data_IF_265904200678
#
_entry.id   IF_265904200678
#
_cell.length_a   1.000
_cell.length_b   1.000
_cell.length_c   1.000
_cell.angle_alpha   90.00
_cell.angle_beta   90.00
_cell.angle_gamma   90.00
#
_symmetry.space_group_name_H-M   'P 1'
#
loop_
_entity.id
_entity.type
_entity.pdbx_description
1 polymer ?
#
# COMPACT_ATOMS: atom_id res chain seq x y z
N UNK A 1 4.83 85.52 -34.28
CA UNK A 1 4.06 84.37 -34.01
C UNK A 1 4.88 82.82 -33.12
N UNK A 2 4.70 82.98 -31.75
CA UNK A 2 4.76 81.94 -30.94
C UNK A 2 4.03 81.05 -30.75
N UNK A 3 4.41 79.88 -31.19
CA UNK A 3 3.34 78.38 -30.66
C UNK A 3 3.87 77.65 -29.46
N UNK A 4 3.44 77.50 -28.76
CA UNK A 4 3.43 76.74 -27.33
C UNK A 4 3.74 75.28 -27.74
N UNK A 5 4.38 74.26 -26.74
CA UNK A 5 4.54 73.31 -26.73
C UNK A 5 4.74 73.10 -24.88
N UNK A 6 3.62 72.08 -24.38
CA UNK A 6 3.47 72.13 -22.88
C UNK A 6 4.12 70.74 -22.86
N UNK A 7 5.30 70.72 -21.30
CA UNK A 7 5.57 69.24 -21.39
C UNK A 7 4.90 68.98 -20.26
N UNK A 8 3.94 67.46 -20.70
CA UNK A 8 3.15 67.08 -19.37
C UNK A 8 4.38 65.94 -18.91
N UNK A 9 4.48 66.18 -17.21
CA UNK A 9 4.96 65.31 -16.68
C UNK A 9 4.16 64.16 -16.29
N UNK A 10 4.24 63.27 -16.62
CA UNK A 10 4.10 61.68 -16.00
C UNK A 10 4.69 61.58 -14.69
N UNK A 11 3.56 61.70 -13.85
CA UNK A 11 4.38 60.73 -12.27
C UNK A 11 4.26 59.52 -12.29
N UNK A 12 4.87 58.25 -13.02
CA UNK A 12 4.69 56.97 -12.31
C UNK A 12 5.12 57.24 -10.97
N UNK A 13 4.33 56.38 -9.95
CA UNK A 13 4.10 55.82 -9.07
C UNK A 13 4.45 54.23 -9.27
N UNK A 14 5.36 54.17 -9.23
CA UNK A 14 5.93 52.50 -8.87
C UNK A 14 5.23 52.00 -7.20
N UNK A 15 4.08 51.00 -7.79
CA UNK A 15 3.58 50.46 -6.62
C UNK A 15 4.59 49.26 -6.93
N UNK A 16 5.33 49.16 -5.62
CA UNK A 16 6.18 48.20 -4.83
C UNK A 16 5.48 47.51 -4.49
N UNK A 17 4.85 46.40 -4.93
CA UNK A 17 4.51 44.95 -4.23
C UNK A 17 5.66 44.59 -4.08
N UNK A 18 5.84 44.10 -2.60
CA UNK A 18 6.49 43.47 -2.02
C UNK A 18 6.29 41.84 -2.56
N UNK A 19 7.14 41.27 -2.86
CA UNK A 19 7.17 40.20 -2.97
C UNK A 19 7.92 39.51 -2.44
N UNK A 20 6.86 38.87 -1.23
CA UNK A 20 7.28 38.42 -0.39
C UNK A 20 7.74 36.73 -0.60
N UNK A 21 9.21 36.70 -0.77
CA UNK A 21 9.39 35.25 -1.10
C UNK A 21 9.55 34.86 0.76
N UNK A 22 8.19 34.32 0.85
CA UNK A 22 7.99 32.96 1.50
C UNK A 22 8.86 31.94 1.23
N UNK A 23 10.22 32.20 1.64
CA UNK A 23 11.20 30.85 1.35
C UNK A 23 10.15 29.46 2.11
N UNK A 24 9.95 28.53 1.54
CA UNK A 24 8.98 27.04 1.66
C UNK A 24 9.76 27.30 3.15
N UNK A 25 9.72 27.06 4.05
CA UNK A 25 10.90 26.66 5.39
C UNK A 25 11.12 25.14 4.66
N UNK A 26 12.56 25.37 4.35
CA UNK A 26 13.35 23.83 4.03
C UNK A 26 12.54 23.23 4.95
N UNK A 27 12.27 21.93 4.38
CA UNK A 27 11.13 20.87 4.92
C UNK A 27 11.98 19.96 5.82
N UNK A 28 12.28 20.04 6.93
CA UNK A 28 13.61 19.25 7.47
C UNK A 28 13.48 17.86 7.18
N UNK A 29 14.61 16.74 7.16
CA UNK A 29 14.78 16.28 6.78
C UNK A 29 14.06 15.13 7.81
N UNK A 30 13.00 14.05 7.48
CA UNK A 30 12.30 12.73 7.92
C UNK A 30 13.23 12.38 8.96
N UNK A 31 13.06 12.54 10.22
CA UNK A 31 13.15 11.99 11.39
C UNK A 31 12.20 10.27 11.60
N UNK A 32 12.56 9.74 10.44
CA UNK A 32 12.32 7.95 10.41
C UNK A 32 10.60 7.97 10.17
N UNK A 33 10.39 6.75 9.86
CA UNK A 33 9.02 6.43 9.97
C UNK A 33 8.38 6.35 11.10
N UNK A 34 6.99 7.24 11.17
CA UNK A 34 5.79 7.49 12.11
C UNK A 34 5.39 6.20 12.61
N UNK A 35 5.05 5.15 12.06
CA UNK A 35 4.98 4.20 12.33
C UNK A 35 5.20 2.78 11.76
N UNK A 36 5.50 1.48 12.30
CA UNK A 36 5.84 0.55 11.68
C UNK A 36 4.85 -0.31 10.77
N UNK A 37 5.46 -0.58 9.64
CA UNK A 37 4.68 -1.67 8.58
C UNK A 37 5.05 -2.81 8.64
N UNK A 38 4.27 -3.51 9.38
CA UNK A 38 4.68 -5.11 9.46
C UNK A 38 4.06 -5.98 7.82
N UNK A 39 4.18 -7.18 7.90
CA UNK A 39 3.77 -8.09 6.78
C UNK A 39 3.33 -9.60 7.65
N UNK A 40 2.01 -9.57 7.44
CA UNK A 40 1.19 -10.21 8.76
C UNK A 40 0.81 -11.48 7.90
N UNK A 41 1.21 -12.83 8.73
CA UNK A 41 0.70 -14.33 7.79
C UNK A 41 -0.97 -14.25 8.25
N UNK A 42 -1.06 -13.56 9.33
CA UNK A 42 -2.98 -13.35 9.33
C UNK A 42 -3.57 -12.22 8.92
N UNK A 43 -4.77 -11.93 8.78
CA UNK A 43 -5.24 -10.76 8.61
C UNK A 43 -5.33 -9.27 9.53
N UNK A 44 -4.14 -9.00 9.41
CA UNK A 44 -3.82 -7.56 9.90
C UNK A 44 -4.20 -7.72 11.48
N UNK A 45 -4.08 -8.02 12.49
CA UNK A 45 -3.96 -7.96 13.85
C UNK A 45 -3.16 -6.89 14.15
N UNK A 46 -2.40 -6.15 13.73
CA UNK A 46 -1.26 -5.40 14.20
C UNK A 46 -0.40 -5.98 15.45
N UNK A 47 -0.05 -7.06 15.56
CA UNK A 47 0.74 -8.13 16.59
C UNK A 47 2.06 -7.94 15.60
N UNK A 48 3.14 -7.69 16.39
CA UNK A 48 3.92 -7.90 15.52
C UNK A 48 4.69 -9.45 15.76
N UNK A 49 3.91 -9.99 16.80
CA UNK A 49 4.01 -12.11 16.52
C UNK A 49 3.83 -12.14 15.38
N UNK A 50 3.03 -11.80 14.45
CA UNK A 50 2.55 -12.19 13.12
C UNK A 50 3.47 -11.67 12.29
N UNK A 51 4.10 -10.69 12.41
CA UNK A 51 5.18 -10.00 11.36
C UNK A 51 5.80 -11.39 11.00
N UNK A 52 6.47 -11.12 9.73
CA UNK A 52 7.02 -11.54 8.71
C UNK A 52 8.39 -11.14 8.74
N UNK A 53 9.44 -11.46 9.12
CA UNK A 53 10.91 -11.06 8.50
C UNK A 53 11.32 -11.18 7.27
N UNK A 54 11.40 -12.07 6.44
CA UNK A 54 10.91 -12.54 5.47
C UNK A 54 10.17 -13.37 4.65
N UNK A 55 10.16 -13.61 3.72
CA UNK A 55 9.24 -14.19 2.79
C UNK A 55 8.89 -14.26 1.41
N UNK A 56 7.71 -14.84 0.77
CA UNK A 56 7.57 -14.89 -0.65
C UNK A 56 5.81 -14.23 -0.53
N UNK A 57 6.41 -12.88 -1.69
CA UNK A 57 5.09 -12.14 -1.97
C UNK A 57 4.04 -13.25 -2.58
N UNK A 58 2.84 -12.99 -1.47
CA UNK A 58 1.62 -13.50 -1.13
C UNK A 58 1.54 -14.97 -1.57
N UNK A 59 2.81 -15.80 -1.02
CA UNK A 59 2.71 -17.16 -1.20
C UNK A 59 3.65 -17.65 0.39
N UNK A 60 3.19 -17.01 1.25
CA UNK A 60 4.02 -17.52 2.26
C UNK A 60 3.35 -18.78 2.89
N UNK A 61 4.91 -20.15 3.00
CA UNK A 61 4.66 -20.92 3.18
C UNK A 61 6.11 -22.13 3.34
N UNK A 62 5.80 -23.45 3.41
CA UNK A 62 7.03 -24.07 3.27
C UNK A 62 7.58 -24.45 1.90
N UNK A 63 6.68 -24.45 0.89
CA UNK A 63 6.90 -24.90 -0.45
C UNK A 63 6.79 -23.66 -1.20
N UNK A 64 7.87 -22.92 -1.23
CA UNK A 64 8.23 -21.67 -2.00
C UNK A 64 7.21 -21.94 -3.24
N UNK A 65 6.87 -22.78 -4.07
CA UNK A 65 6.43 -22.18 -5.27
C UNK A 65 4.49 -23.57 -5.37
N UNK A 66 4.08 -23.55 -4.08
CA UNK A 66 2.14 -23.53 -4.63
C UNK A 66 1.80 -23.12 -3.83
N UNK A 67 1.97 -21.99 -3.49
CA UNK A 67 1.22 -20.53 -3.71
C UNK A 67 0.23 -21.00 -2.81
N UNK A 68 -0.06 -21.32 -1.15
CA UNK A 68 -0.56 -21.65 -0.23
C UNK A 68 -0.23 -21.28 0.75
N UNK A 69 -1.03 -19.50 0.48
CA UNK A 69 -0.29 -18.40 2.06
C UNK A 69 -0.86 -17.50 1.05
N UNK A 70 -1.39 -16.25 2.52
CA UNK A 70 -1.32 -14.89 2.24
C UNK A 70 -0.43 -14.04 3.03
N UNK A 71 0.51 -13.06 2.75
CA UNK A 71 0.45 -12.22 3.28
C UNK A 71 -0.29 -10.97 3.25
N UNK A 72 -0.51 -10.45 4.71
CA UNK A 72 -1.19 -9.45 4.49
C UNK A 72 -0.75 -7.94 5.32
N UNK A 73 -1.01 -6.92 4.68
CA UNK A 73 -0.34 -5.24 4.81
C UNK A 73 -0.99 -4.71 6.20
N UNK A 74 -0.20 -4.62 6.94
CA UNK A 74 -0.04 -4.20 8.17
C UNK A 74 0.42 -3.66 8.62
N UNK A 75 -0.04 -2.67 10.21
CA UNK A 75 1.29 -1.51 11.16
C UNK A 75 0.93 -2.25 12.39
N UNK A 76 2.32 -1.99 13.16
CA UNK A 76 2.38 -2.56 14.48
C UNK A 76 1.85 -1.78 15.15
N UNK A 77 0.95 -2.05 16.05
CA UNK A 77 -0.54 -1.43 16.49
C UNK A 77 -0.07 -1.99 18.09
N UNK A 78 1.05 -2.29 18.45
CA UNK A 78 1.47 -2.75 19.88
C UNK A 78 1.86 -1.50 20.88
N UNK A 79 1.59 -1.73 21.97
CA UNK A 79 2.33 -0.91 23.16
C UNK A 79 4.00 -1.06 23.07
N UNK A 80 4.50 -1.76 21.88
CA UNK A 80 6.11 -2.19 21.96
C UNK A 80 6.18 -3.26 23.35
N UNK A 81 5.76 -3.93 23.90
CA UNK A 81 5.57 -5.15 24.56
C UNK A 81 4.68 -5.83 24.13
N UNK A 82 3.84 -5.84 23.23
CA UNK A 82 3.37 -6.72 22.18
C UNK A 82 1.79 -6.66 22.17
N UNK A 83 1.68 -5.56 23.40
CA UNK A 83 0.00 -5.88 23.42
C UNK A 83 -0.36 -4.84 22.25
N UNK A 84 -1.64 -5.29 21.73
CA UNK A 84 -2.72 -4.54 21.31
C UNK A 84 -4.16 -4.29 21.75
N UNK A 85 -4.24 -2.88 21.60
CA UNK A 85 -5.18 -2.62 22.44
C UNK A 85 -6.32 -1.58 21.49
N UNK A 86 -7.46 -1.29 21.98
CA UNK A 86 -8.03 0.16 21.51
C UNK A 86 -7.10 1.52 21.51
N UNK A 87 -6.77 1.85 22.73
CA UNK A 87 -5.80 2.45 23.47
C UNK A 87 -4.45 2.89 22.37
N UNK A 88 -3.95 1.48 21.59
CA UNK A 88 -2.74 2.00 21.35
C UNK A 88 -3.00 1.98 19.23
N UNK A 89 -4.39 1.54 19.37
CA UNK A 89 -4.82 1.44 17.78
C UNK A 89 -4.83 3.04 17.74
N UNK A 90 -5.98 3.51 18.67
CA UNK A 90 -6.39 4.60 18.53
C UNK A 90 -4.73 6.08 18.97
N UNK A 91 -3.98 5.52 19.75
CA UNK A 91 -2.47 6.20 18.97
C UNK A 91 -1.92 6.25 17.81
N UNK A 92 -2.08 4.95 17.16
CA UNK A 92 -1.50 4.77 15.80
C UNK A 92 -2.21 5.66 15.12
N UNK A 93 -3.12 6.12 14.83
CA UNK A 93 -4.25 6.73 14.41
C UNK A 93 -4.41 8.15 14.59
N UNK A 94 -3.39 8.40 14.97
CA UNK A 94 -3.42 9.77 15.90
C UNK A 94 -1.92 10.29 14.97
N UNK A 95 -1.08 9.28 15.47
CA UNK A 95 0.52 9.33 14.75
C UNK A 95 0.65 9.52 13.09
N UNK A 96 -0.32 8.64 12.53
CA UNK A 96 -0.48 8.57 10.95
C UNK A 96 -1.27 9.65 10.43
N UNK A 97 -2.59 10.28 11.50
CA UNK A 97 -3.21 11.02 10.96
C UNK A 97 -4.33 10.86 10.10
N UNK A 98 -4.29 9.73 10.26
CA UNK A 98 -5.44 9.10 8.96
C UNK A 98 -7.41 9.57 9.54
N UNK A 99 -7.19 10.37 10.12
CA UNK A 99 -8.72 10.39 11.09
C UNK A 99 -9.49 9.09 11.81
N UNK A 100 -8.89 8.48 12.22
CA UNK A 100 -8.75 7.73 12.72
C UNK A 100 -9.51 5.90 12.36
N UNK A 101 -9.60 6.31 11.15
CA UNK A 101 -9.40 4.61 10.05
C UNK A 101 -8.70 4.44 8.84
N UNK A 102 -8.41 3.14 9.09
CA UNK A 102 -7.33 2.64 8.03
C UNK A 102 -7.52 2.75 6.44
N UNK A 103 -9.14 2.79 6.33
CA UNK A 103 -9.30 3.05 4.83
C UNK A 103 -8.81 3.86 4.05
N UNK A 104 -8.56 4.90 4.42
CA UNK A 104 -7.50 6.11 4.01
C UNK A 104 -6.00 5.48 3.78
N UNK A 105 -5.42 4.78 4.12
CA UNK A 105 -4.36 4.42 3.75
C UNK A 105 -4.23 3.29 2.48
N UNK A 106 -3.32 3.69 1.57
CA UNK A 106 -2.68 3.52 0.39
C UNK A 106 -1.26 2.83 0.21
N UNK A 107 -0.95 2.04 -0.29
CA UNK A 107 0.04 2.05 -0.32
C UNK A 107 1.09 2.63 -1.82
N UNK A 108 2.27 2.57 -1.45
CA UNK A 108 3.40 2.76 -2.05
C UNK A 108 4.74 2.20 -2.43
N UNK A 109 5.51 2.22 -3.47
CA UNK A 109 6.74 1.76 -3.26
C UNK A 109 8.02 2.60 -3.67
N UNK A 110 9.39 2.69 -2.95
CA UNK A 110 10.02 3.91 -3.65
C UNK A 110 11.23 2.93 -3.28
N UNK A 111 12.37 3.77 -3.94
CA UNK A 111 13.67 3.24 -3.75
C UNK A 111 14.15 3.20 -1.93
N UNK A 112 14.84 2.44 -1.43
CA UNK A 112 15.34 3.19 -0.08
C UNK A 112 15.89 4.60 -0.09
N UNK A 113 15.83 5.59 0.56
CA UNK A 113 16.66 6.31 1.26
C UNK A 113 16.73 6.43 2.41
N UNK A 114 18.26 6.49 2.90
CA UNK A 114 18.71 6.45 4.72
C UNK A 114 18.15 7.83 5.07
N UNK A 115 17.71 8.73 4.52
CA UNK A 115 17.06 9.96 5.30
C UNK A 115 15.69 9.93 5.17
N UNK A 116 15.22 8.93 4.39
CA UNK A 116 13.32 8.96 4.31
C UNK A 116 12.53 9.86 3.35
N UNK A 117 13.60 10.66 2.72
CA UNK A 117 13.22 11.57 1.46
C UNK A 117 12.10 10.49 0.96
N UNK A 118 12.61 9.86 0.22
CA UNK A 118 11.80 8.85 -0.63
C UNK A 118 10.49 8.34 0.00
N UNK A 119 10.35 7.70 1.02
CA UNK A 119 9.51 6.89 1.66
C UNK A 119 8.43 8.46 2.28
N UNK A 120 8.88 9.70 2.62
CA UNK A 120 8.04 10.97 2.79
C UNK A 120 8.40 12.04 2.13
N UNK A 121 8.23 11.97 0.64
CA UNK A 121 8.60 12.72 0.47
C UNK A 121 7.85 14.61 0.47
N UNK A 122 8.54 15.35 -0.23
CA UNK A 122 7.67 16.47 0.08
C UNK A 122 6.47 16.63 -1.08
N UNK A 123 5.60 17.08 -0.79
CA UNK A 123 4.04 16.81 -1.48
C UNK A 123 3.21 18.18 -1.21
N UNK A 124 2.05 18.29 -2.10
CA UNK A 124 1.43 19.41 -2.26
C UNK A 124 0.40 19.50 -2.03
N UNK A 125 -1.13 19.91 -1.96
CA UNK A 125 -2.13 19.65 -1.74
C UNK A 125 -2.41 19.54 -2.89
N UNK A 126 -3.33 18.51 -3.10
CA UNK A 126 -3.61 17.92 -4.46
C UNK A 126 -3.33 17.08 -5.27
N UNK A 127 -1.38 16.67 -5.05
CA UNK A 127 -0.84 15.78 -5.80
C UNK A 127 -0.94 14.38 -5.69
N UNK A 128 -1.31 13.96 -6.55
CA UNK A 128 -1.47 12.15 -6.40
C UNK A 128 -0.78 11.33 -6.35
N UNK A 129 -0.67 10.43 -6.03
CA UNK A 129 0.14 9.60 -5.43
C UNK A 129 1.56 9.03 -6.57
N UNK A 130 0.85 8.79 -7.95
CA UNK A 130 2.13 8.47 -9.01
C UNK A 130 2.98 9.87 -9.35
N UNK A 131 2.11 11.19 -9.03
CA UNK A 131 3.23 12.38 -8.84
C UNK A 131 4.25 12.22 -7.54
N UNK A 132 3.90 11.65 -6.63
CA UNK A 132 4.59 11.74 -5.02
C UNK A 132 5.29 10.83 -4.71
N UNK A 133 4.85 9.34 -5.77
CA UNK A 133 6.00 7.99 -5.74
C UNK A 133 6.12 7.71 -6.49
N UNK A 134 7.31 6.92 -6.94
CA UNK A 134 7.51 6.32 -8.20
C UNK A 134 6.65 5.26 -8.26
N UNK A 135 5.91 4.18 -7.33
CA UNK A 135 5.52 3.20 -7.88
C UNK A 135 4.17 3.17 -6.98
N UNK A 136 3.10 3.08 -7.36
CA UNK A 136 2.12 2.77 -6.10
C UNK A 136 1.02 1.69 -6.79
N UNK A 137 0.36 1.39 -5.58
CA UNK A 137 -0.20 0.07 -6.01
C UNK A 137 -1.88 0.08 -5.57
N UNK A 138 -2.78 -0.22 -6.49
CA UNK A 138 -4.02 -0.24 -5.86
C UNK A 138 -4.73 -1.37 -4.25
N UNK A 139 -4.30 -0.87 -3.14
CA UNK A 139 -3.65 -2.03 -2.13
C UNK A 139 -4.12 -0.91 -0.84
N UNK A 140 -4.29 -1.60 -0.25
CA UNK A 140 -4.64 -0.42 1.45
C UNK A 140 -4.13 -1.50 2.79
N UNK A 141 -4.41 -0.89 4.03
CA UNK A 141 -4.64 -1.70 5.26
C UNK A 141 -5.60 -3.11 4.89
N UNK A 142 -4.94 -4.15 5.22
CA UNK A 142 -5.60 -5.11 5.67
C UNK A 142 -5.77 -6.06 3.71
N UNK A 143 -5.32 -4.90 2.59
CA UNK A 143 -5.22 -6.10 1.33
C UNK A 143 -4.60 -7.09 1.69
N UNK A 144 -4.63 -8.26 0.88
CA UNK A 144 -3.25 -9.29 0.81
C UNK A 144 -2.84 -9.03 -0.35
N UNK A 145 -1.35 -9.37 -0.22
CA UNK A 145 -0.29 -9.22 -1.43
C UNK A 145 -0.45 -10.50 -2.56
N UNK A 146 -1.00 -11.73 -2.10
CA UNK A 146 -1.66 -12.39 -2.75
C UNK A 146 -2.79 -12.55 -3.42
N UNK A 147 -3.33 -12.72 -4.77
CA UNK A 147 -4.32 -12.26 -5.44
C UNK A 147 -5.39 -13.11 -5.07
N UNK A 148 -5.75 -14.55 -6.05
CA UNK A 148 -7.25 -15.04 -5.64
C UNK A 148 -6.36 -16.65 -4.59
N UNK A 149 -7.29 -17.21 -4.66
CA UNK A 149 -6.49 -19.11 -3.82
C UNK A 149 -5.83 -20.16 -4.97
N UNK A 150 -6.10 -19.78 -6.51
CA UNK A 150 -5.46 -20.40 -7.35
C UNK A 150 -3.61 -20.36 -7.96
N UNK A 151 -3.11 -21.72 -8.10
CA UNK A 151 -1.83 -21.87 -8.50
C UNK A 151 -1.23 -20.66 -8.99
N UNK A 152 -1.64 -20.03 -9.51
CA UNK A 152 -1.43 -18.96 -10.50
C UNK A 152 -1.87 -17.55 -10.74
N UNK A 153 -1.75 -17.20 -9.59
CA UNK A 153 -2.09 -16.03 -8.66
C UNK A 153 -1.41 -14.72 -9.24
N UNK A 154 -2.63 -14.15 -9.30
CA UNK A 154 -2.41 -12.68 -9.43
C UNK A 154 -1.73 -11.91 -8.17
N UNK A 155 -0.26 -11.81 -8.28
CA UNK A 155 0.29 -10.99 -7.40
C UNK A 155 -0.28 -9.53 -7.56
N UNK A 156 0.60 -9.06 -6.62
CA UNK A 156 -0.27 -6.98 -6.22
C UNK A 156 0.35 -6.65 -7.61
N UNK A 157 -0.74 -5.42 -8.27
CA UNK A 157 -0.13 -5.27 -9.46
C UNK A 157 0.45 -3.65 -9.65
N UNK A 158 2.16 -3.52 -9.41
CA UNK A 158 1.94 -2.61 -9.23
C UNK A 158 2.91 -1.63 -10.28
N UNK A 159 1.95 -0.31 -10.57
CA UNK A 159 1.71 1.14 -11.47
C UNK A 159 3.03 2.18 -11.42
N UNK A 160 3.42 2.61 -12.74
CA UNK A 160 3.70 4.26 -12.54
C UNK A 160 2.69 4.27 -13.09
N UNK A 161 2.52 6.00 -12.66
CA UNK A 161 1.72 7.09 -13.47
C UNK A 161 1.54 6.49 -14.69
N UNK A 162 2.34 6.33 -15.26
CA UNK A 162 1.88 6.64 -17.14
C UNK A 162 1.50 5.36 -17.58
N UNK A 163 2.18 4.21 -16.86
CA UNK A 163 1.58 2.93 -16.98
C UNK A 163 -0.49 2.93 -16.48
N UNK A 164 -0.11 3.27 -15.80
CA UNK A 164 -2.10 3.71 -14.64
C UNK A 164 -2.50 4.70 -16.05
N UNK A 165 -1.95 5.68 -16.56
CA UNK A 165 -3.08 6.47 -16.62
C UNK A 165 -3.40 5.56 -18.80
N UNK A 166 -2.01 5.02 -18.67
CA UNK A 166 -2.59 4.72 -20.74
C UNK A 166 -3.59 3.21 -20.01
N UNK A 167 -3.34 2.48 -19.21
CA UNK A 167 -4.48 1.64 -18.99
C UNK A 167 -5.99 2.15 -18.79
N UNK A 168 -5.62 3.59 -17.52
CA UNK A 168 -7.33 4.44 -17.73
C UNK A 168 -7.52 4.77 -19.12
N UNK A 169 -7.22 5.58 -20.19
CA UNK A 169 -7.54 5.67 -21.25
C UNK A 169 -7.64 5.01 -22.22
N UNK A 170 -7.29 3.77 -21.80
CA UNK A 170 -7.84 2.51 -22.87
C UNK A 170 -9.19 1.94 -21.91
N UNK A 171 -9.58 2.98 -21.00
CA UNK A 171 -10.79 2.07 -20.67
C UNK A 171 -11.15 1.06 -19.74
N UNK A 172 -10.14 0.61 -19.40
CA UNK A 172 -9.44 0.13 -17.71
C UNK A 172 -10.23 -1.61 -17.88
N UNK A 173 -9.57 -2.09 -19.46
CA UNK A 173 -9.78 -3.62 -19.72
C UNK A 173 -9.67 -4.18 -17.95
N UNK A 174 -9.99 -5.43 -17.95
CA UNK A 174 -9.95 -6.50 -16.85
C UNK A 174 -9.03 -7.33 -17.08
N UNK A 175 -7.35 -7.31 -16.20
CA UNK A 175 -6.03 -7.72 -16.45
C UNK A 175 -5.93 -9.35 -16.05
N UNK A 176 -5.36 -9.82 -16.38
CA UNK A 176 -4.57 -10.89 -15.61
C UNK A 176 -3.18 -11.15 -15.93
N UNK A 177 -2.69 -12.25 -15.83
CA UNK A 177 -0.85 -12.89 -15.90
C UNK A 177 -0.96 -14.25 -15.99
N UNK A 178 -0.32 -14.62 -17.51
CA UNK A 178 0.25 -15.70 -18.02
C UNK A 178 1.16 -16.11 -16.57
N UNK A 179 1.99 -17.16 -16.51
CA UNK A 179 2.88 -18.01 -15.81
C UNK A 179 4.14 -17.10 -16.05
N UNK A 180 4.49 -16.51 -17.26
CA UNK A 180 5.37 -15.90 -17.57
C UNK A 180 5.23 -14.00 -17.23
N UNK A 181 4.19 -13.93 -16.69
CA UNK A 181 3.98 -12.59 -15.73
C UNK A 181 3.56 -11.83 -16.67
N UNK A 182 3.53 -12.02 -18.25
CA UNK A 182 3.16 -11.97 -19.01
C UNK A 182 1.61 -10.77 -18.54
N UNK A 183 1.00 -10.21 -19.21
CA UNK A 183 -0.10 -9.27 -18.45
C UNK A 183 -1.51 -9.43 -20.35
N UNK A 184 -2.24 -10.08 -19.68
CA UNK A 184 -3.14 -10.00 -20.68
C UNK A 184 -4.65 -9.60 -20.49
N UNK A 185 -5.08 -8.78 -21.55
CA UNK A 185 -6.84 -8.16 -21.22
C UNK A 185 -7.99 -9.35 -21.63
N UNK A 186 -9.04 -9.44 -20.46
CA UNK A 186 -9.76 -10.46 -20.74
C UNK A 186 -11.10 -10.11 -20.83
N UNK A 187 -11.36 -10.42 -21.82
CA UNK A 187 -12.92 -10.11 -22.37
C UNK A 187 -13.77 -10.89 -21.23
N UNK A 188 -15.12 -10.72 -21.66
CA UNK A 188 -16.56 -10.73 -20.64
C UNK A 188 -16.77 -12.38 -21.22
N UNK A 189 -16.04 -12.57 -22.47
CA UNK A 189 -16.70 -14.17 -22.82
C UNK A 189 -15.43 -15.04 -22.09
N UNK A 190 -14.54 -14.40 -21.37
CA UNK A 190 -13.26 -15.12 -20.62
C UNK A 190 -12.02 -15.31 -21.73
N UNK A 191 -11.97 -14.86 -23.13
CA UNK A 191 -11.09 -14.81 -24.43
C UNK A 191 -9.99 -14.09 -23.60
N UNK A 192 -8.75 -14.34 -23.82
CA UNK A 192 -7.73 -13.75 -23.27
C UNK A 192 -6.78 -12.90 -24.00
N UNK A 193 -6.14 -11.67 -24.88
CA UNK A 193 -5.29 -11.56 -25.55
C UNK A 193 -3.67 -10.73 -24.38
N UNK A 194 -2.53 -10.49 -25.33
CA UNK A 194 -1.65 -9.68 -24.54
C UNK A 194 -1.89 -8.53 -24.76
N UNK A 195 -1.95 -7.80 -23.09
CA UNK A 195 -2.61 -6.50 -23.07
C UNK A 195 -1.40 -5.64 -23.52
N UNK A 196 -1.79 -4.80 -24.54
CA UNK A 196 -1.49 -3.26 -24.93
C UNK A 196 -1.33 -2.11 -23.85
N UNK A 197 -1.99 -2.63 -22.79
CA UNK A 197 -1.86 -0.95 -22.26
C UNK A 197 -1.81 -1.62 -20.81
N UNK A 198 -0.89 -2.79 -20.22
CA UNK A 198 -0.82 -2.69 -19.19
C UNK A 198 -1.04 -1.91 -17.48
N UNK A 199 -2.09 -1.87 -17.23
CA UNK A 199 -2.19 -1.63 -16.00
C UNK A 199 -0.95 -1.21 -14.93
N UNK A 200 0.17 -2.19 -15.25
CA UNK A 200 1.24 -2.06 -14.33
C UNK A 200 2.20 -3.39 -14.61
N UNK A 201 2.94 -3.74 -13.72
CA UNK A 201 3.05 -5.01 -13.51
C UNK A 201 3.27 -5.89 -12.76
N UNK A 202 3.35 -6.90 -12.13
CA UNK A 202 2.86 -7.96 -10.79
C UNK A 202 4.66 -7.95 -10.12
N UNK A 203 4.55 -7.55 -8.59
CA UNK A 203 5.21 -7.25 -7.93
C UNK A 203 6.22 -7.99 -7.71
N UNK A 204 6.32 -9.51 -8.56
CA UNK A 204 7.13 -10.83 -8.37
C UNK A 204 8.21 -10.65 -9.29
N UNK A 205 8.22 -9.43 -10.24
CA UNK A 205 8.62 -9.00 -11.53
C UNK A 205 9.09 -7.37 -11.90
N UNK A 206 8.75 -6.65 -11.05
CA UNK A 206 8.63 -5.27 -10.48
C UNK A 206 9.95 -4.69 -10.70
N UNK A 207 11.06 -5.81 -9.95
CA UNK A 207 12.05 -5.18 -9.46
C UNK A 207 13.53 -6.19 -9.64
N UNK A 208 14.40 -5.85 -9.76
CA UNK A 208 15.04 -7.40 -9.62
C UNK A 208 15.94 -7.59 -8.35
N UNK A 209 15.92 -8.90 -7.92
CA UNK A 209 16.80 -9.47 -6.48
C UNK A 209 17.93 -8.70 -6.59
N UNK A 210 17.96 -8.13 -4.82
CA UNK A 210 19.01 -7.25 -4.30
C UNK A 210 18.74 -5.47 -4.40
N UNK A 211 17.67 -5.83 -4.42
CA UNK A 211 16.83 -3.91 -5.26
C UNK A 211 16.26 -3.86 -3.31
N UNK A 212 16.79 -2.56 -3.23
CA UNK A 212 16.33 -1.88 -1.65
C UNK A 212 15.79 -1.04 -1.98
N UNK A 213 14.25 -1.74 -1.59
CA UNK A 213 12.91 -0.75 -1.64
C UNK A 213 12.30 -0.65 -0.14
N UNK A 214 11.36 0.40 0.01
CA UNK A 214 10.45 0.60 0.87
C UNK A 214 8.96 0.52 0.61
N UNK A 215 8.32 -0.08 1.14
CA UNK A 215 7.06 -0.27 1.46
C UNK A 215 6.21 0.60 1.94
N UNK A 216 5.63 1.81 1.35
CA UNK A 216 4.99 2.84 2.28
C UNK A 216 3.10 2.50 2.18
N UNK A 217 2.72 2.68 3.77
CA UNK A 217 1.80 3.32 3.93
C UNK A 217 1.98 4.92 3.99
N UNK A 218 0.80 5.02 3.10
CA UNK A 218 0.40 6.69 2.61
C UNK A 218 -1.14 7.34 2.84
N UNK A 219 -1.04 8.52 3.57
CA UNK A 219 -2.45 8.89 4.07
C UNK A 219 -2.92 9.06 2.78
N UNK A 220 -4.11 9.03 2.22
CA UNK A 220 -4.86 9.79 1.60
C UNK A 220 -6.02 10.42 1.91
N UNK A 221 -6.14 11.73 1.22
CA UNK A 221 -7.06 12.49 1.55
C UNK A 221 -8.28 12.96 0.59
N UNK A 222 -8.05 11.73 -0.62
CA UNK A 222 -8.97 12.21 -1.91
C UNK A 222 -8.81 11.71 -2.93
N UNK A 223 -8.92 12.08 -4.26
CA UNK A 223 -8.70 11.50 -5.31
C UNK A 223 -8.24 12.54 -6.36
N UNK A 224 -7.61 12.21 -7.31
CA UNK A 224 -7.34 12.93 -8.22
C UNK A 224 -8.37 13.63 -9.16
N UNK A 225 -8.26 14.83 -9.24
CA UNK A 225 -9.35 15.59 -10.64
C UNK A 225 -10.03 14.67 -11.73
N UNK A 226 -8.78 14.72 -12.59
CA UNK A 226 -8.63 14.11 -13.50
C UNK A 226 -8.74 12.28 -13.56
N UNK A 227 -7.95 11.64 -12.66
CA UNK A 227 -8.00 10.67 -12.72
C UNK A 227 -8.43 9.96 -11.23
N UNK A 228 -10.18 9.78 -10.79
CA UNK A 228 -10.89 10.06 -10.09
C UNK A 228 -10.74 8.18 -9.02
N UNK A 229 -9.71 7.47 -9.49
CA UNK A 229 -9.27 6.37 -9.16
C UNK A 229 -7.90 6.34 -8.58
N UNK A 230 -7.00 7.45 -9.08
CA UNK A 230 -5.80 7.95 -8.43
C UNK A 230 -5.72 8.58 -6.85
N UNK A 231 -5.27 8.00 -5.88
CA UNK A 231 -5.68 8.77 -4.54
C UNK A 231 -4.98 10.20 -4.40
N UNK A 232 -5.51 10.89 -3.99
CA UNK A 232 -3.96 11.98 -3.42
C UNK A 232 -3.24 11.52 -1.99
N UNK A 233 -2.25 12.69 -2.06
CA UNK A 233 -1.56 12.34 -0.69
C UNK A 233 -1.91 13.59 0.14
N UNK A 234 -2.05 12.87 1.18
CA UNK A 234 -2.16 13.99 2.71
C UNK A 234 -1.13 14.62 2.98
N UNK A 235 -0.90 16.14 3.02
CA UNK A 235 -0.07 16.79 3.34
C UNK A 235 0.09 16.73 4.33
N UNK A 236 0.77 16.66 5.49
CA UNK A 236 1.40 17.18 6.69
C UNK A 236 1.98 18.51 7.33
N UNK A 237 1.48 18.69 8.23
CA UNK A 237 1.85 20.25 8.73
C UNK A 237 3.52 20.97 8.29
N UNK A 238 4.46 19.55 8.00
CA UNK A 238 5.34 20.62 7.76
C UNK A 238 6.28 20.50 6.09
N UNK A 239 4.90 20.11 5.39
CA UNK A 239 4.39 19.89 3.82
C UNK A 239 4.89 18.58 3.46
N UNK A 240 5.34 17.32 3.89
CA UNK A 240 5.55 16.39 3.22
C UNK A 240 4.87 15.38 3.80
N UNK A 241 4.77 14.15 2.93
CA UNK A 241 3.48 13.03 2.97
C UNK A 241 3.12 12.51 4.86
N UNK A 242 1.92 11.99 4.78
CA UNK A 242 1.96 11.35 6.04
C UNK A 242 2.10 10.02 5.66
N UNK A 243 3.43 9.50 6.32
CA UNK A 243 3.52 8.14 5.39
C UNK A 243 3.85 7.40 6.61
N UNK A 244 3.89 5.95 7.03
CA UNK A 244 4.62 4.99 7.56
C UNK A 244 5.16 3.74 6.48
N UNK A 245 6.27 3.01 6.70
CA UNK A 245 7.09 2.42 5.91
C UNK A 245 7.95 1.19 6.61
N UNK A 246 8.01 0.00 6.10
CA UNK A 246 8.91 -1.10 5.71
C UNK A 246 10.13 -0.47 4.92
N UNK A 247 11.54 -0.88 4.90
CA UNK A 247 12.01 -1.36 3.91
C UNK A 247 12.74 -2.90 3.52
N UNK A 248 12.81 -3.47 2.65
CA UNK A 248 12.92 -4.70 2.33
C UNK A 248 13.86 -4.92 1.38
N UNK A 249 14.83 -5.58 1.56
CA UNK A 249 15.50 -6.27 0.17
C UNK A 249 14.81 -7.27 -0.55
N UNK A 250 14.88 -7.34 -2.57
CA UNK A 250 13.88 -8.23 -3.34
C UNK A 250 14.75 -9.15 -3.22
N UNK A 251 14.39 -10.68 -3.40
CA UNK A 251 14.86 -12.09 -3.16
C UNK A 251 14.36 -12.39 -4.47
N UNK A 252 15.22 -13.59 -5.13
CA UNK A 252 15.30 -14.02 -6.06
C UNK A 252 14.61 -15.00 -5.94
N UNK A 253 13.51 -15.79 -6.80
CA UNK A 253 12.89 -17.29 -6.34
C UNK A 253 14.08 -18.40 -6.89
N UNK A 254 14.45 -19.33 -6.09
CA UNK A 254 15.28 -20.21 -5.95
C UNK A 254 15.19 -21.20 -7.28
N UNK A 255 13.82 -21.04 -7.47
CA UNK A 255 12.66 -21.71 -8.01
C UNK A 255 12.33 -21.88 -9.67
N UNK A 256 11.72 -20.45 -9.44
CA UNK A 256 11.35 -19.69 -11.26
C UNK A 256 12.30 -18.60 -11.52
N UNK A 257 12.82 -18.60 -12.47
CA UNK A 257 13.49 -17.84 -13.24
C UNK A 257 13.25 -16.61 -13.64
N UNK A 258 11.53 -16.50 -13.50
CA UNK A 258 11.05 -15.20 -14.30
C UNK A 258 10.42 -14.32 -13.00
N UNK A 259 10.66 -15.19 -11.57
CA UNK A 259 10.44 -14.22 -10.63
C UNK A 259 11.36 -13.23 -10.61
N UNK A 260 11.78 -12.49 -10.96
CA UNK A 260 13.37 -11.70 -10.16
C UNK A 260 13.30 -10.96 -9.33
N UNK A 261 12.17 -11.13 -8.34
CA UNK A 261 11.58 -10.27 -7.23
C UNK A 261 10.48 -11.25 -6.80
N UNK A 262 11.02 -12.98 -6.21
CA UNK A 262 9.80 -13.70 -6.19
C UNK A 262 9.74 -13.55 -4.36
N UNK A 263 10.43 -13.20 -3.68
CA UNK A 263 10.79 -13.07 -1.94
C UNK A 263 10.74 -11.37 -1.46
N UNK A 264 11.13 -11.26 -0.59
CA UNK A 264 11.79 -10.50 0.29
C UNK A 264 12.70 -10.78 1.99
N UNK A 265 12.99 -9.66 2.22
CA UNK A 265 13.96 -9.89 3.33
C UNK A 265 13.62 -8.04 3.91
N UNK A 266 13.36 -8.25 5.07
CA UNK A 266 12.96 -6.87 6.15
C UNK A 266 14.31 -6.80 6.28
N UNK A 267 14.32 -5.49 6.08
CA UNK A 267 15.68 -4.61 6.70
C UNK A 267 15.29 -4.01 7.73
N UNK A 268 14.21 -3.27 7.97
CA UNK A 268 13.17 -2.26 9.13
C UNK A 268 12.17 -3.32 9.50
N UNK A 269 12.36 -3.83 10.97
CA UNK A 269 10.64 -3.97 11.57
C UNK A 269 11.19 -3.99 12.94
N UNK A 270 9.89 -4.04 13.88
CA UNK A 270 9.70 -4.62 15.31
C UNK A 270 9.96 -5.70 15.28
N UNK A 271 10.14 -6.39 16.57
CA UNK A 271 10.29 -7.17 17.54
C UNK A 271 10.96 -8.03 17.91
N UNK A 272 11.21 -7.67 19.43
CA UNK A 272 12.15 -8.35 20.14
C UNK A 272 12.15 -10.03 20.30
N UNK A 273 13.28 -10.75 19.60
CA UNK A 273 13.19 -12.03 19.68
C UNK A 273 15.37 -12.78 19.77
N UNK A 274 15.67 -13.55 19.97
CA UNK A 274 16.98 -13.39 20.17
C UNK A 274 18.08 -13.54 18.93
N UNK A 275 17.53 -12.25 17.75
CA UNK A 275 18.87 -11.83 17.02
C UNK A 275 18.05 -10.35 16.25
N UNK A 276 17.00 -9.63 16.90
CA UNK A 276 17.43 -8.51 16.49
C UNK A 276 18.32 -7.61 17.19
N UNK A 277 19.91 -7.72 17.24
CA UNK A 277 20.65 -7.01 17.98
C UNK A 277 20.78 -5.46 16.43
N UNK A 278 20.73 -4.70 16.66
CA UNK A 278 21.11 -3.42 16.15
C UNK A 278 20.35 -2.50 15.21
N UNK A 279 19.38 -1.90 15.80
CA UNK A 279 18.98 -0.77 14.73
C UNK A 279 18.28 -0.11 15.85
N UNK A 280 18.05 1.38 15.53
CA UNK A 280 17.44 2.26 16.78
C UNK A 280 15.84 2.26 16.48
N UNK A 281 15.03 2.28 17.57
CA UNK A 281 13.63 2.35 17.78
C UNK A 281 13.26 3.50 17.48
N UNK A 282 12.19 4.06 16.74
CA UNK A 282 11.68 5.24 16.83
C UNK A 282 11.90 5.95 18.27
N UNK A 283 12.74 7.16 18.28
CA UNK A 283 12.28 7.92 19.55
C UNK A 283 10.91 8.72 19.60
N UNK A 284 9.67 8.42 19.46
CA UNK A 284 8.68 9.11 20.11
C UNK A 284 8.67 8.85 21.23
N UNK A 285 9.86 8.74 22.13
CA UNK A 285 9.46 9.42 23.82
C UNK A 285 9.98 10.45 24.01
N UNK A 286 8.70 11.53 24.71
CA UNK A 286 8.83 12.70 25.24
C UNK A 286 8.99 12.23 26.83
N UNK A 287 9.50 13.04 27.43
CA UNK A 287 9.86 12.77 29.16
C UNK A 287 10.64 11.75 29.80
N UNK A 288 11.75 11.80 30.23
CA UNK A 288 12.86 12.06 31.41
C UNK A 288 12.60 10.67 32.37
N UNK A 289 13.50 11.01 32.93
CA UNK A 289 14.20 10.50 34.27
C UNK A 289 14.59 9.03 34.93
N UNK A 290 15.22 8.23 34.94
CA UNK A 290 16.09 8.29 36.61
C UNK A 290 15.80 6.80 36.62
N UNK A 291 16.84 6.11 36.91
CA UNK A 291 16.99 4.95 38.19
C UNK A 291 17.07 3.88 37.80
N UNK A 292 18.71 3.05 37.74
CA UNK A 292 19.42 1.84 38.04
C UNK A 292 18.65 0.78 38.20
N UNK A 293 19.82 0.09 37.12
CA UNK A 293 20.39 -1.68 37.85
C UNK A 293 19.72 -2.33 38.69
N UNK A 294 19.98 -3.84 38.28
CA UNK A 294 19.48 -4.86 39.10
C UNK A 294 19.99 -6.49 38.00
N UNK A 295 20.78 -7.17 38.49
CA UNK A 295 21.61 -8.42 37.79
C UNK A 295 20.64 -9.36 37.57
N UNK A 296 20.95 -10.40 36.38
CA UNK A 296 21.44 -11.93 35.85
C UNK A 296 20.81 -12.95 36.68
N UNK A 297 20.80 -14.55 36.05
CA UNK A 297 20.30 -14.68 34.83
C UNK A 297 20.10 -16.49 35.48
N UNK A 298 19.26 -16.90 34.66
CA UNK A 298 19.34 -18.97 34.52
C UNK A 298 18.18 -19.13 34.22
N UNK A 299 17.77 -20.45 33.52
CA UNK A 299 18.11 -21.22 32.80
C UNK A 299 17.26 -22.46 32.43
N UNK A 300 17.61 -23.62 31.46
CA UNK A 300 17.09 -24.71 31.07
C UNK A 300 15.26 -24.71 30.88
N UNK A 301 14.91 -25.74 30.30
CA UNK A 301 14.95 -26.85 29.26
C UNK A 301 13.46 -27.24 28.48
N UNK A 302 13.05 -28.12 27.88
CA UNK A 302 13.88 -28.95 27.25
C UNK A 302 13.09 -29.28 25.73
N UNK A 303 13.54 -30.01 24.79
CA UNK A 303 13.09 -30.53 23.85
C UNK A 303 11.90 -31.40 23.91
N UNK A 304 10.69 -31.78 22.61
CA UNK A 304 10.55 -32.67 21.56
C UNK A 304 10.17 -32.79 20.84
N UNK A 305 10.34 -33.38 19.15
CA UNK A 305 9.81 -33.60 18.00
C UNK A 305 9.23 -34.90 17.93
N UNK A 306 8.75 -35.27 16.96
CA UNK A 306 8.38 -35.13 15.34
C UNK A 306 6.61 -35.86 15.31
N UNK A 307 5.88 -35.15 14.38
CA UNK A 307 4.69 -36.34 13.65
C UNK A 307 3.92 -35.56 12.43
N UNK A 308 4.36 -36.29 11.18
CA UNK A 308 4.14 -36.07 10.11
C UNK A 308 3.15 -37.50 9.84
N UNK A 309 2.32 -37.51 8.14
CA UNK A 309 1.61 -36.43 7.69
C UNK A 309 0.38 -37.50 7.11
N UNK A 310 -0.20 -36.48 6.77
CA UNK A 310 -1.88 -36.92 6.16
C UNK A 310 -2.12 -36.64 4.57
N UNK A 311 -1.94 -37.54 3.81
CA UNK A 311 -2.18 -37.20 2.60
C UNK A 311 -3.83 -37.38 1.93
N UNK A 312 -4.84 -36.28 1.46
CA UNK A 312 -5.84 -36.50 0.42
C UNK A 312 -6.23 -35.62 -0.77
N UNK A 313 -6.00 -36.77 -1.61
CA UNK A 313 -6.49 -36.01 -2.80
C UNK A 313 -7.73 -36.06 -3.17
N UNK A 314 -8.38 -34.84 -3.93
CA UNK A 314 -9.42 -34.40 -4.52
C UNK A 314 -9.16 -33.51 -5.43
N UNK A 315 -9.42 -34.22 -6.83
CA UNK A 315 -9.40 -33.30 -7.96
C UNK A 315 -11.05 -33.01 -8.19
N UNK A 316 -11.49 -31.62 -8.68
CA UNK A 316 -12.54 -30.94 -8.81
C UNK A 316 -12.48 -29.70 -10.44
N UNK A 317 -12.82 -29.33 -11.12
CA UNK A 317 -12.72 -28.72 -12.24
C UNK A 317 -13.77 -27.41 -11.89
N UNK A 318 -13.34 -26.34 -12.25
CA UNK A 318 -14.34 -25.55 -12.64
C UNK A 318 -14.56 -24.04 -11.81
N UNK A 319 -14.44 -23.09 -12.71
CA UNK A 319 -15.16 -21.92 -12.18
C UNK A 319 -14.32 -20.36 -12.05
N UNK A 320 -13.97 -19.89 -13.54
CA UNK A 320 -13.75 -18.43 -13.17
C UNK A 320 -14.99 -17.52 -12.76
N UNK A 321 -15.15 -17.13 -11.93
CA UNK A 321 -15.58 -15.54 -11.17
C UNK A 321 -14.91 -14.98 -10.24
N UNK A 322 -13.89 -14.84 -10.53
CA UNK A 322 -12.91 -13.71 -9.63
C UNK A 322 -13.37 -12.77 -9.32
N UNK A 323 -13.78 -12.44 -8.10
CA UNK A 323 -14.03 -10.99 -7.60
C UNK A 323 -13.57 -10.06 -7.81
N UNK A 324 -13.51 -8.93 -8.51
CA UNK A 324 -12.77 -7.80 -8.81
C UNK A 324 -12.19 -7.35 -7.09
N UNK A 325 -10.85 -7.09 -7.18
CA UNK A 325 -10.48 -6.17 -5.88
C UNK A 325 -10.56 -4.72 -6.65
N UNK A 326 -11.53 -3.83 -5.89
CA UNK A 326 -11.58 -2.24 -6.26
C UNK A 326 -12.68 -2.02 -6.54
N UNK A 327 -14.42 -3.22 -6.53
CA UNK A 327 -15.72 -2.68 -6.44
C UNK A 327 -15.91 -2.28 -4.86
N UNK A 328 -16.57 -0.85 -4.73
CA UNK A 328 -16.99 -0.98 -3.30
C UNK A 328 -18.17 -1.69 -3.29
N UNK A 329 -19.03 -2.16 -1.89
CA UNK A 329 -20.11 -3.11 -1.82
C UNK A 329 -21.22 -2.48 -1.78
N UNK A 330 -21.60 -1.08 -3.00
CA UNK A 330 -22.47 -0.11 -2.95
C UNK A 330 -23.52 -0.50 -4.44
N UNK A 331 -22.83 -1.21 -5.43
CA UNK A 331 -23.26 -1.52 -6.76
C UNK A 331 -23.79 -2.62 -6.72
N UNK A 332 -23.54 -3.83 -5.76
CA UNK A 332 -24.27 -4.77 -5.59
C UNK A 332 -25.51 -5.02 -5.01
N UNK A 333 -25.55 -4.09 -4.07
CA UNK A 333 -26.96 -4.04 -2.79
C UNK A 333 -27.83 -3.10 -4.08
N UNK A 334 -27.33 -1.82 -4.96
CA UNK A 334 -28.31 -1.64 -6.19
C UNK A 334 -28.87 -2.21 -6.86
N UNK A 335 -28.12 -3.20 -7.42
CA UNK A 335 -28.72 -4.25 -8.43
C UNK A 335 -29.67 -5.23 -7.62
N UNK A 336 -29.77 -5.61 -6.18
CA UNK A 336 -30.48 -6.46 -5.52
C UNK A 336 -31.68 -6.07 -5.57
N UNK A 337 -31.61 -4.72 -5.38
CA UNK A 337 -32.77 -3.71 -4.65
C UNK A 337 -33.79 -3.64 -5.99
N UNK A 338 -32.96 -3.16 -7.02
CA UNK A 338 -33.11 -3.21 -8.72
C UNK A 338 -34.44 -4.06 -8.91
N UNK A 339 -33.69 -5.37 -9.20
CA UNK A 339 -34.23 -6.77 -8.84
C UNK A 339 -35.35 -7.17 -7.75
N UNK A 340 -35.64 -6.94 -7.28
CA UNK A 340 -36.35 -6.91 -6.30
C UNK A 340 -37.37 -6.36 -6.39
N UNK A 341 -37.28 -5.01 -6.53
CA UNK A 341 -38.36 -3.89 -7.31
C UNK A 341 -39.03 -4.39 -8.49
N UNK A 342 -38.39 -4.50 -9.54
CA UNK A 342 -38.89 -5.16 -10.75
C UNK A 342 -39.96 -6.58 -10.49
N UNK A 343 -39.33 -7.07 -9.63
CA UNK A 343 -40.37 -8.69 -9.52
C UNK A 343 -41.42 -8.46 -8.96
N UNK A 344 -41.39 -7.23 -7.73
CA UNK A 344 -42.48 -6.75 -7.41
C UNK A 344 -43.39 -6.20 -7.65
N UNK A 345 -43.02 -5.54 -9.03
CA UNK A 345 -44.14 -4.90 -9.73
C UNK A 345 -44.72 -5.31 -10.29
N UNK A 346 -44.00 -6.49 -11.53
CA UNK A 346 -44.50 -7.46 -12.54
C UNK A 346 -45.68 -8.65 -11.14
N UNK A 347 -45.12 -8.91 -9.97
CA UNK A 347 -46.06 -9.48 -9.42
C UNK A 347 -47.68 -8.78 -9.05
N UNK A 348 -47.66 -7.63 -8.79
CA UNK A 348 -48.50 -6.64 -8.59
C UNK A 348 -49.65 -6.68 -9.12
N UNK A 349 -49.22 -6.20 -10.95
CA UNK A 349 -50.02 -6.44 -11.96
C UNK A 349 -50.60 -7.46 -12.53
N UNK A 350 -49.73 -8.35 -12.04
CA UNK A 350 -50.41 -10.20 -12.16
C UNK A 350 -51.82 -10.15 -11.62
N UNK A 351 -51.50 -9.66 -10.45
CA UNK A 351 -52.62 -10.43 -9.44
C UNK A 351 -53.67 -9.02 -9.68
N UNK A 352 -53.86 -7.54 -10.54
CA UNK A 352 -55.66 -6.87 -10.56
C UNK A 352 -55.81 -7.46 -11.92
N UNK A 353 -55.22 -8.51 -12.51
CA UNK A 353 -55.81 -8.80 -13.54
C UNK A 353 -56.18 -10.17 -13.90
N UNK A 354 -56.78 -10.66 -13.00
CA UNK A 354 -57.67 -11.94 -12.77
C UNK A 354 -58.77 -11.73 -11.59
#
# INVERSE_FOLDING_TARGET
MHRTTLKILLAALALMVPTAFLTAASAETPHGSRAEVILEKKPSTGQPYYASLDGWWGHEGKSQDTGIGSTYLSLDASDGHGVVSEATIARLHRELGDGGNFDALRVAFVPFSADGSNERPVVHKGENAGEAFRWFADLGFSSALNGNKNKNDSVAVVSTLAEYTQWWRAGRPVQAFTDKLGVLDVASDGHATASATPQGRSLLDRWPAGTKISLVFYVSDGVDKDMPQVPTVKVGKDGRAMTAWMTFETVASPTNPVRTSGGYQVLTGAGTGPKAAAKPRSTATGQDQGGQAGTKPDKTGATTQPGDPGAGSGSDDGGLTGSLPGGRPTFYALLVVLLAGAVSLVTLRLRRAG
#
